data_IF_300225178467
#
_entry.id   IF_300225178467
#
_cell.length_a   1.000
_cell.length_b   1.000
_cell.length_c   1.000
_cell.angle_alpha   90.00
_cell.angle_beta   90.00
_cell.angle_gamma   90.00
#
_symmetry.space_group_name_H-M   'P 1'
#
loop_
_entity.id
_entity.type
_entity.pdbx_description
1 polymer ?
#
# COMPACT_ATOMS: atom_id res chain seq x y z
N UNK A 1 -4.18 -15.20 10.96
CA UNK A 1 -4.41 -14.61 10.35
C UNK A 1 -5.27 -13.04 9.76
N UNK A 2 -4.31 -12.50 8.39
CA UNK A 2 -5.22 -11.29 8.27
C UNK A 2 -6.46 -11.39 7.81
N UNK A 3 -7.62 -10.45 8.13
CA UNK A 3 -9.03 -10.56 7.81
C UNK A 3 -9.25 -9.21 6.96
N UNK A 4 -10.42 -8.99 6.50
CA UNK A 4 -10.85 -7.97 5.66
C UNK A 4 -11.02 -6.72 6.80
N UNK A 5 -11.21 -7.15 8.28
CA UNK A 5 -10.70 -5.63 9.13
C UNK A 5 -9.29 -5.55 9.03
N UNK A 6 -8.61 -6.22 8.82
CA UNK A 6 -7.16 -5.92 8.79
C UNK A 6 -6.85 -4.98 8.01
N UNK A 7 -7.41 -5.37 7.06
CA UNK A 7 -7.38 -4.28 5.22
C UNK A 7 -7.86 -3.37 5.40
N UNK A 8 -8.97 -2.88 6.17
CA UNK A 8 -9.31 -1.89 6.83
C UNK A 8 -8.28 -0.71 7.52
N UNK A 9 -8.24 -1.55 8.60
CA UNK A 9 -7.22 -1.07 9.68
C UNK A 9 -5.53 -0.54 8.48
N UNK A 10 -5.35 -0.99 7.57
CA UNK A 10 -3.89 -1.06 7.13
C UNK A 10 -4.19 0.09 6.06
N UNK A 11 -5.28 0.15 4.87
CA UNK A 11 -5.96 1.46 4.51
C UNK A 11 -5.50 2.09 5.37
N UNK A 12 -6.51 2.89 6.59
CA UNK A 12 -6.37 3.93 7.04
C UNK A 12 -5.09 4.32 7.71
N UNK A 13 -3.90 3.11 8.00
CA UNK A 13 -3.12 3.46 8.96
C UNK A 13 -2.21 4.49 7.55
N UNK A 14 -2.39 3.86 6.33
CA UNK A 14 -1.17 4.23 4.82
C UNK A 14 -1.67 5.45 4.70
N UNK A 15 -3.00 5.54 4.95
CA UNK A 15 -3.73 7.27 4.31
C UNK A 15 -2.98 8.17 5.99
N UNK A 16 -3.06 7.89 7.09
CA UNK A 16 -2.91 8.33 8.12
C UNK A 16 -0.78 8.80 7.71
N UNK A 17 -0.52 8.06 7.12
CA UNK A 17 1.03 8.19 6.85
C UNK A 17 1.19 8.85 5.28
N UNK A 18 0.10 9.56 4.51
CA UNK A 18 0.48 10.09 3.26
C UNK A 18 0.76 9.04 2.16
N UNK A 19 0.24 7.34 2.58
CA UNK A 19 0.83 6.86 1.59
C UNK A 19 0.30 7.40 0.07
N UNK A 20 0.44 6.78 -1.05
CA UNK A 20 -0.36 7.31 -2.46
C UNK A 20 -1.11 5.71 -2.54
N UNK A 21 -1.26 5.68 -3.92
CA UNK A 21 -2.36 4.76 -4.35
C UNK A 21 -1.88 3.29 -4.04
N UNK A 22 -0.42 3.16 -4.36
CA UNK A 22 -0.21 1.95 -4.51
C UNK A 22 0.19 1.51 -2.71
N UNK A 23 0.31 2.50 -1.86
CA UNK A 23 0.23 2.21 -0.52
C UNK A 23 -1.28 1.98 0.20
N UNK A 24 -2.29 2.45 -0.77
CA UNK A 24 -3.52 2.67 -0.23
C UNK A 24 -4.36 1.28 -1.02
N UNK A 25 -3.62 0.49 -1.77
CA UNK A 25 -4.09 -0.87 -2.33
C UNK A 25 -3.95 -1.90 -0.91
N UNK A 26 -3.34 -1.57 0.13
CA UNK A 26 -2.73 -1.91 1.18
C UNK A 26 -2.32 -3.33 1.13
N UNK A 27 -3.06 -4.82 1.71
CA UNK A 27 -2.60 -6.23 1.54
C UNK A 27 -3.11 -6.58 0.09
N UNK A 28 -2.19 -7.07 -0.48
CA UNK A 28 -2.57 -8.39 -1.77
C UNK A 28 -2.64 -9.79 -1.28
N UNK A 29 -4.26 -10.01 -1.83
CA UNK A 29 -4.56 -11.66 -1.43
C UNK A 29 -3.61 -12.66 -2.18
N UNK A 30 -3.65 -13.70 -1.20
CA UNK A 30 -2.55 -14.95 -1.75
C UNK A 30 -2.55 -15.86 -0.73
N UNK A 31 -2.09 -16.86 -1.18
CA UNK A 31 -1.76 -18.20 0.03
C UNK A 31 -1.25 -17.60 1.37
N UNK A 32 -0.59 -16.75 1.47
CA UNK A 32 -0.54 -16.09 2.67
C UNK A 32 -1.45 -15.55 3.70
N UNK A 33 -2.15 -15.37 3.34
CA UNK A 33 -3.52 -14.23 3.71
C UNK A 33 -5.01 -15.15 2.92
N UNK A 34 -5.09 -16.34 3.93
CA UNK A 34 -6.28 -16.77 2.77
C UNK A 34 -7.63 -16.42 3.67
N UNK A 35 -7.71 -15.71 4.79
CA UNK A 35 -9.00 -15.01 5.14
C UNK A 35 -9.01 -13.59 4.95
N UNK A 36 -8.52 -13.01 3.93
CA UNK A 36 -8.52 -11.82 4.08
C UNK A 36 -9.73 -11.24 3.04
N UNK A 37 -10.78 -12.09 2.67
CA UNK A 37 -12.05 -11.47 2.57
C UNK A 37 -12.76 -12.06 3.41
N UNK A 38 -12.53 -12.69 4.68
CA UNK A 38 -13.65 -12.67 5.67
C UNK A 38 -13.43 -11.58 7.15
N UNK A 39 -14.70 -11.13 6.76
CA UNK A 39 -14.54 -10.93 8.51
C UNK A 39 -13.82 -11.07 10.21
N UNK A 40 -13.57 -10.35 10.83
CA UNK A 40 -13.10 -11.12 11.87
C UNK A 40 -14.28 -11.73 12.60
N UNK A 41 -15.29 -11.29 12.51
CA UNK A 41 -16.93 -11.67 13.16
C UNK A 41 -16.65 -13.31 12.72
N UNK A 42 -16.70 -13.17 10.96
CA UNK A 42 -16.97 -14.47 10.81
C UNK A 42 -15.81 -15.58 11.10
N UNK A 43 -14.69 -15.13 11.19
CA UNK A 43 -13.88 -16.18 11.76
C UNK A 43 -13.88 -16.61 13.48
N UNK A 44 -14.02 -15.31 14.16
CA UNK A 44 -14.68 -15.87 15.63
C UNK A 44 -15.94 -17.22 15.53
N UNK A 45 -17.03 -16.77 14.91
CA UNK A 45 -18.46 -17.54 14.78
C UNK A 45 -17.56 -19.09 14.64
N UNK A 46 -16.79 -19.26 13.58
CA UNK A 46 -16.20 -20.06 12.82
C UNK A 46 -15.73 -20.97 14.11
N UNK A 47 -14.61 -20.86 14.31
CA UNK A 47 -14.01 -20.74 16.19
C UNK A 47 -14.71 -21.25 16.82
N UNK A 48 -16.30 -20.68 17.30
CA UNK A 48 -16.77 -21.17 18.38
C UNK A 48 -17.58 -22.42 17.98
N UNK A 49 -18.61 -22.37 16.35
CA UNK A 49 -18.72 -23.70 15.88
C UNK A 49 -17.94 -24.76 15.90
N UNK A 50 -16.58 -24.40 15.70
CA UNK A 50 -15.93 -25.98 15.99
C UNK A 50 -14.92 -25.91 17.38
N UNK A 51 -15.49 -25.42 18.66
CA UNK A 51 -15.20 -25.29 19.98
C UNK A 51 -13.42 -25.23 20.19
N UNK A 52 -13.31 -24.13 19.72
CA UNK A 52 -11.84 -23.41 19.50
C UNK A 52 -11.82 -22.33 19.85
N UNK A 53 -11.22 -22.26 21.07
CA UNK A 53 -11.11 -20.69 21.75
C UNK A 53 -9.76 -20.16 21.52
N UNK A 54 -10.24 -18.67 20.99
CA UNK A 54 -8.94 -18.16 20.61
C UNK A 54 -8.34 -17.40 22.10
N UNK A 55 -6.99 -17.35 21.61
CA UNK A 55 -5.95 -16.80 22.84
C UNK A 55 -6.65 -15.15 22.57
N UNK A 56 -6.66 -14.53 23.37
CA UNK A 56 -6.83 -12.88 23.60
C UNK A 56 -5.61 -12.56 23.99
N UNK A 57 -4.95 -11.88 23.60
CA UNK A 57 -3.63 -11.19 23.61
C UNK A 57 -4.13 -9.71 24.26
N UNK A 58 -3.66 -9.60 25.26
CA UNK A 58 -3.80 -8.46 26.12
C UNK A 58 -3.93 -7.01 25.55
N UNK A 59 -2.44 -7.36 24.55
CA UNK A 59 -1.73 -5.93 23.47
C UNK A 59 -2.88 -5.66 22.83
N UNK A 60 -3.70 -6.48 22.35
CA UNK A 60 -4.57 -6.19 21.14
C UNK A 60 -5.18 -5.04 21.37
N UNK A 61 -5.98 -4.57 22.77
CA UNK A 61 -6.81 -3.29 23.20
C UNK A 61 -5.49 -2.34 24.08
N UNK A 62 -4.52 -2.46 23.56
CA UNK A 62 -3.57 -0.94 24.34
C UNK A 62 -3.72 -0.29 23.30
N UNK A 63 -4.33 0.93 23.84
CA UNK A 63 -4.14 2.32 23.06
C UNK A 63 -2.81 3.03 22.72
N UNK A 64 -1.88 2.71 23.17
CA UNK A 64 -0.35 2.65 22.67
C UNK A 64 0.12 2.14 20.93
N UNK A 65 -0.80 1.28 20.45
CA UNK A 65 -0.39 0.86 19.31
C UNK A 65 -1.65 1.84 18.70
N UNK A 66 -1.06 2.34 17.47
CA UNK A 66 -1.98 2.93 16.12
C UNK A 66 -2.80 2.04 15.83
N UNK A 67 -2.18 0.76 15.48
CA UNK A 67 -3.62 -0.13 14.62
C UNK A 67 -5.03 -0.06 15.56
N UNK A 68 -4.54 -0.23 17.25
CA UNK A 68 -5.83 -0.14 18.33
C UNK A 68 -6.67 0.81 18.50
N UNK A 69 -5.55 2.32 18.05
CA UNK A 69 -6.71 3.05 17.90
C UNK A 69 -7.02 3.41 16.97
N UNK A 70 -6.79 2.92 15.52
CA UNK A 70 -7.07 2.91 14.38
C UNK A 70 -8.57 1.95 14.37
N UNK A 71 -8.56 0.53 14.55
CA UNK A 71 -9.91 -0.03 15.00
C UNK A 71 -10.88 0.16 16.23
N UNK A 72 -10.10 0.46 17.06
CA UNK A 72 -11.07 0.73 18.36
C UNK A 72 -11.93 2.09 18.43
N UNK A 73 -11.15 3.25 17.69
CA UNK A 73 -11.70 4.62 17.80
C UNK A 73 -11.81 5.40 16.31
N UNK A 74 -11.14 4.94 15.55
CA UNK A 74 -11.08 5.59 13.99
C UNK A 74 -12.39 5.25 13.50
N UNK A 75 -12.61 3.54 13.29
CA UNK A 75 -13.36 3.02 12.63
C UNK A 75 -14.72 3.31 13.31
N UNK A 76 -14.72 2.88 14.73
CA UNK A 76 -16.40 3.25 15.56
C UNK A 76 -16.63 4.69 14.92
N UNK A 77 -15.64 5.59 15.17
CA UNK A 77 -16.21 7.19 14.43
C UNK A 77 -16.49 7.03 13.21
N UNK A 78 -16.27 6.48 12.25
CA UNK A 78 -16.37 6.39 10.39
C UNK A 78 -17.75 5.94 10.52
N UNK A 79 -18.06 4.82 11.34
CA UNK A 79 -19.03 4.07 11.30
C UNK A 79 -20.25 4.96 12.35
N UNK A 80 -19.79 6.04 12.88
CA UNK A 80 -20.95 6.41 13.71
C UNK A 80 -21.21 7.65 13.25
N UNK A 81 -20.41 8.30 12.13
CA UNK A 81 -20.11 9.63 11.32
C UNK A 81 -21.48 9.03 10.31
N UNK A 82 -21.14 8.02 9.54
CA UNK A 82 -21.75 7.54 8.05
C UNK A 82 -22.93 6.82 8.31
N UNK A 83 -23.47 5.82 9.44
CA UNK A 83 -24.33 5.34 9.55
C UNK A 83 -24.24 4.04 9.14
N UNK A 84 -22.89 3.47 8.80
CA UNK A 84 -22.40 2.50 7.43
C UNK A 84 -21.76 1.58 8.15
N UNK A 85 -20.84 0.31 7.87
CA UNK A 85 -19.71 -0.35 8.11
C UNK A 85 -19.12 -0.19 7.43
N UNK A 86 -17.52 0.73 7.76
CA UNK A 86 -16.43 1.22 6.96
C UNK A 86 -15.57 0.39 5.99
N UNK A 87 -15.73 -0.81 7.12
CA UNK A 87 -14.46 -1.97 6.68
C UNK A 87 -14.83 -2.74 5.28
N UNK A 88 -16.13 -3.04 4.29
CA UNK A 88 -16.33 -3.49 3.17
C UNK A 88 -16.01 -2.65 2.70
N UNK A 89 -16.41 -1.01 2.56
CA UNK A 89 -15.95 0.17 1.89
C UNK A 89 -14.59 0.39 1.37
N UNK A 90 -13.59 0.12 2.74
CA UNK A 90 -12.66 0.18 2.61
C UNK A 90 -11.54 -0.63 1.59
N UNK A 91 -12.52 -1.93 2.17
CA UNK A 91 -11.27 -3.94 1.88
C UNK A 91 -12.07 -3.16 -0.18
N UNK A 92 -13.19 -3.11 -0.83
CA UNK A 92 -12.93 -2.93 -1.93
C UNK A 92 -12.41 -1.06 -2.24
N UNK A 93 -12.23 -0.26 -1.68
CA UNK A 93 -11.46 0.94 -2.52
C UNK A 93 -9.94 0.70 -2.24
N UNK A 94 -9.49 -0.66 -1.53
CA UNK A 94 -7.69 -1.42 -1.93
C UNK A 94 -7.83 -2.17 -2.56
N UNK A 95 -8.86 -3.00 -3.37
CA UNK A 95 -8.89 -4.00 -4.30
C UNK A 95 -9.34 -2.99 -5.53
N UNK A 96 -9.86 -1.81 -5.50
CA UNK A 96 -9.76 -0.92 -6.94
C UNK A 96 -8.80 -0.25 -7.25
N UNK A 97 -8.03 0.46 -6.02
CA UNK A 97 -6.67 1.01 -6.36
C UNK A 97 -5.65 -0.36 -6.42
N UNK A 98 -5.57 -1.49 -6.21
CA UNK A 98 -4.79 -2.56 -6.59
C UNK A 98 -5.20 -3.37 -8.16
N UNK A 99 -5.92 -2.63 -8.44
CA UNK A 99 -6.28 -3.37 -9.89
C UNK A 99 -5.54 -2.22 -10.76
N UNK A 100 -6.09 -0.80 -10.48
CA UNK A 100 -5.36 0.16 -11.33
C UNK A 100 -3.73 0.21 -11.14
N UNK A 101 -3.10 -0.21 -9.46
CA UNK A 101 -1.87 -0.88 -9.56
C UNK A 101 -0.93 -1.48 -10.43
N UNK A 102 -1.90 -2.81 -10.68
CA UNK A 102 -1.24 -3.99 -11.10
C UNK A 102 -0.86 -3.52 -12.61
N UNK A 103 -2.20 -2.77 -13.09
CA UNK A 103 -2.46 -1.86 -14.68
C UNK A 103 -0.98 -1.26 -14.77
N UNK A 104 -0.73 -0.18 -13.88
CA UNK A 104 -0.11 0.34 -14.30
C UNK A 104 1.10 -0.02 -14.32
N UNK A 105 1.92 -1.24 -13.08
CA UNK A 105 2.65 -1.48 -12.91
C UNK A 105 3.26 -2.18 -14.46
N UNK A 106 2.30 -2.91 -15.01
CA UNK A 106 2.70 -3.87 -15.89
C UNK A 106 2.96 -2.50 -17.18
N UNK A 107 2.52 -1.74 -17.34
CA UNK A 107 2.75 -0.78 -18.63
C UNK A 107 4.01 -0.13 -17.68
N UNK A 108 4.38 0.31 -16.79
CA UNK A 108 5.83 0.88 -16.71
C UNK A 108 6.75 -0.46 -16.68
N UNK A 109 6.72 -1.66 -16.56
CA UNK A 109 7.52 -2.47 -16.75
C UNK A 109 7.77 -2.56 -18.71
N UNK A 110 6.71 -2.29 -19.25
CA UNK A 110 7.20 -1.94 -20.83
C UNK A 110 8.49 -0.58 -20.94
N UNK A 111 8.57 0.00 -20.11
CA UNK A 111 9.43 1.24 -20.30
C UNK A 111 10.86 0.78 -19.85
N UNK A 112 11.87 1.36 -20.62
CA UNK A 112 13.64 0.50 -20.01
C UNK A 112 13.56 1.87 -18.96
N UNK A 113 14.04 1.86 -18.18
CA UNK A 113 14.57 2.82 -17.14
C UNK A 113 15.86 3.39 -17.17
N UNK A 114 17.00 2.75 -18.61
CA UNK A 114 17.96 3.49 -18.88
C UNK A 114 17.95 4.43 -20.20
N UNK A 115 16.55 4.41 -20.49
CA UNK A 115 16.41 5.16 -21.81
C UNK A 115 15.89 6.69 -21.33
N UNK A 116 17.10 7.77 -21.62
CA UNK A 116 16.27 8.80 -20.91
C UNK A 116 15.23 9.33 -22.03
N UNK A 117 14.91 9.35 -22.74
CA UNK A 117 14.22 9.95 -24.00
C UNK A 117 12.86 9.15 -24.14
N UNK A 118 12.92 7.40 -23.67
CA UNK A 118 11.87 6.88 -23.52
C UNK A 118 10.83 7.86 -22.45
N UNK A 119 11.69 7.63 -21.11
CA UNK A 119 11.31 8.03 -19.46
C UNK A 119 10.89 9.33 -19.64
N UNK A 120 11.77 10.10 -20.31
CA UNK A 120 10.95 11.88 -20.44
C UNK A 120 9.87 12.06 -21.32
N UNK A 121 9.67 11.33 -22.51
CA UNK A 121 8.45 11.10 -23.17
C UNK A 121 7.06 10.37 -22.55
N UNK A 122 7.44 9.21 -21.63
CA UNK A 122 6.14 8.66 -21.05
C UNK A 122 5.61 9.78 -19.87
N UNK A 123 4.27 8.85 -19.84
CA UNK A 123 3.53 9.61 -18.80
C UNK A 123 4.15 9.72 -18.08
N UNK A 124 4.18 10.54 -16.95
CA UNK A 124 5.12 11.15 -15.26
C UNK A 124 4.54 9.95 -14.59
N UNK A 125 3.33 9.26 -14.18
CA UNK A 125 2.74 7.83 -13.37
C UNK A 125 3.81 7.13 -13.69
N UNK A 126 3.97 6.60 -15.16
CA UNK A 126 4.38 5.54 -15.45
C UNK A 126 6.03 5.40 -15.38
N UNK A 127 6.67 6.58 -16.07
CA UNK A 127 8.19 7.11 -15.61
C UNK A 127 8.30 6.65 -14.44
N UNK A 128 7.67 7.51 -13.59
CA UNK A 128 8.28 7.35 -11.80
C UNK A 128 7.91 5.76 -11.63
N UNK A 129 6.85 4.86 -11.93
CA UNK A 129 7.06 3.28 -11.75
C UNK A 129 8.13 3.00 -12.16
N UNK A 130 8.34 3.17 -13.22
CA UNK A 130 9.02 2.51 -13.86
C UNK A 130 10.92 2.71 -13.29
N UNK A 131 11.46 4.03 -12.93
CA UNK A 131 12.60 4.33 -11.90
C UNK A 131 12.24 3.60 -10.94
N UNK A 132 10.98 3.45 -10.06
CA UNK A 132 10.72 3.09 -8.52
C UNK A 132 11.04 1.63 -8.82
N UNK A 133 10.84 0.96 -9.63
CA UNK A 133 10.40 -0.69 -9.91
C UNK A 133 12.59 -0.84 -9.93
N UNK A 134 13.00 -0.20 -11.08
CA UNK A 134 14.74 -0.51 -11.23
C UNK A 134 15.32 -0.28 -10.22
N UNK A 135 14.96 0.88 -9.45
CA UNK A 135 15.77 1.27 -8.06
C UNK A 135 15.12 0.70 -6.75
N UNK A 136 14.45 -0.90 -6.82
CA UNK A 136 13.69 -0.76 -5.66
C UNK A 136 14.91 -1.33 -4.98
N UNK A 137 16.08 -1.70 -4.91
CA UNK A 137 16.60 -2.78 -4.20
C UNK A 137 17.52 -1.95 -3.68
N UNK A 138 18.51 -1.68 -2.31
CA UNK A 138 17.81 -2.31 -1.78
C UNK A 138 16.08 -2.68 -1.02
N UNK A 139 16.03 -1.52 -1.07
CA UNK A 139 14.95 -0.47 -0.46
C UNK A 139 14.15 0.83 -1.60
N UNK A 140 13.46 0.95 -2.16
CA UNK A 140 12.99 1.67 -3.04
C UNK A 140 12.64 2.71 -2.82
N UNK A 141 13.51 3.94 -3.72
CA UNK A 141 13.53 5.30 -3.49
C UNK A 141 12.17 5.89 -2.99
N UNK A 142 12.57 7.65 -2.65
CA UNK A 142 11.17 8.33 -2.41
C UNK A 142 10.95 8.64 -3.20
N UNK A 143 9.99 9.87 -3.47
CA UNK A 143 9.74 10.52 -4.33
C UNK A 143 10.13 11.38 -5.16
N UNK A 144 11.61 12.25 -4.29
CA UNK A 144 12.31 12.98 -4.54
C UNK A 144 13.44 12.58 -5.38
N UNK A 145 14.07 11.18 -4.90
CA UNK A 145 14.63 10.70 -6.05
C UNK A 145 14.67 10.14 -7.28
N UNK A 146 12.98 9.69 -6.88
CA UNK A 146 12.64 9.39 -8.60
C UNK A 146 12.18 11.09 -8.76
N UNK A 147 12.03 11.87 -9.16
CA UNK A 147 11.70 13.09 -9.65
C UNK A 147 13.33 13.62 -9.58
N UNK A 148 14.26 13.35 -8.86
CA UNK A 148 15.54 14.59 -9.57
C UNK A 148 16.00 12.95 -10.89
N UNK A 149 15.40 11.57 -10.66
CA UNK A 149 15.89 11.02 -12.19
C UNK A 149 15.67 11.57 -12.97
N UNK A 150 14.06 11.73 -13.12
CA UNK A 150 13.14 12.36 -13.97
C UNK A 150 13.84 13.85 -14.28
N UNK A 151 14.33 14.82 -13.48
CA UNK A 151 14.83 15.45 -14.03
C UNK A 151 16.32 15.44 -15.29
N UNK A 152 16.62 14.75 -14.77
CA UNK A 152 18.72 14.32 -15.62
C UNK A 152 17.46 13.75 -16.77
N UNK A 153 16.91 12.49 -17.18
CA UNK A 153 16.39 11.89 -18.05
C UNK A 153 15.76 13.35 -18.94
N UNK A 154 15.05 14.64 -18.21
CA UNK A 154 14.72 15.70 -19.53
C UNK A 154 15.82 16.40 -19.75
N UNK A 155 16.61 15.89 -19.52
CA UNK A 155 18.47 16.96 -19.41
C UNK A 155 18.13 18.24 -19.01
N UNK A 156 17.56 17.87 -17.77
CA UNK A 156 17.19 19.70 -17.33
C UNK A 156 18.80 19.86 -15.99
N UNK A 157 19.28 18.74 -15.79
CA UNK A 157 20.26 18.21 -14.90
C UNK A 157 21.33 17.30 -15.56
N UNK A 158 22.46 17.72 -15.29
CA UNK A 158 23.52 16.66 -15.80
C UNK A 158 23.46 15.38 -14.95
N UNK A 159 23.51 15.41 -13.76
CA UNK A 159 23.36 14.10 -12.95
C UNK A 159 22.64 14.24 -11.06
N UNK A 160 22.62 13.38 -10.90
CA UNK A 160 21.57 13.29 -9.69
C UNK A 160 22.23 12.11 -8.96
N UNK A 161 22.58 12.61 -7.58
CA UNK A 161 22.99 11.47 -6.17
C UNK A 161 21.54 10.46 -6.24
N UNK A 162 21.26 8.78 -5.67
CA UNK A 162 20.17 8.17 -5.53
C UNK A 162 20.81 7.50 -4.42
N UNK A 163 21.66 7.91 -3.45
CA UNK A 163 21.97 7.28 -2.41
C UNK A 163 22.87 5.79 -2.49
N UNK A 164 23.50 5.31 -1.47
CA UNK A 164 24.87 4.46 -1.46
C UNK A 164 25.45 4.69 -2.19
N UNK A 165 26.31 5.77 -2.76
CA UNK A 165 27.33 6.46 -3.22
C UNK A 165 27.31 6.38 -5.27
N UNK A 166 25.40 5.95 -5.43
CA UNK A 166 25.10 5.97 -6.99
C UNK A 166 24.95 7.27 -7.31
N UNK A 167 25.64 7.41 -8.86
CA UNK A 167 24.62 8.70 -9.34
C UNK A 167 23.86 7.98 -10.65
N UNK A 168 23.26 8.82 -11.18
CA UNK A 168 22.51 8.76 -12.40
C UNK A 168 23.15 10.12 -13.03
N UNK A 169 23.00 9.74 -14.61
CA UNK A 169 24.01 10.88 -15.35
C UNK A 169 23.22 10.71 -16.75
#
# INVERSE_FOLDING_TARGET
GHTADDQAETVLINLLRSAGAQGLSAMKPGNTRPLLALRRSETHALCAELGITPVDDYTNSDPRFLRNRVRHELLTLMTDISQRDPVPLLARTADVLRSDNDLLDELAAQLDPTDALALAAAPAPLARRAIRQWLAHPYPPDLATIERVLTVARGEALACDIGENRQIR
#
